data_IF_291277036701
#
_entry.id   IF_291277036701
#
_cell.length_a   1.000
_cell.length_b   1.000
_cell.length_c   1.000
_cell.angle_alpha   90.00
_cell.angle_beta   90.00
_cell.angle_gamma   90.00
#
_symmetry.space_group_name_H-M   'P 1'
#
loop_
_entity.id
_entity.type
_entity.pdbx_description
1 polymer ?
#
# COMPACT_ATOMS: atom_id res chain seq x y z
N UNK A 1 11.74 -4.84 -12.47
CA UNK A 1 11.50 -5.64 -12.94
C UNK A 1 11.86 -7.20 -11.78
N UNK A 2 12.85 -6.71 -11.02
CA UNK A 2 13.20 -7.94 -10.05
C UNK A 2 12.34 -8.13 -8.73
N UNK A 3 11.58 -6.82 -8.45
CA UNK A 3 10.56 -6.83 -7.23
C UNK A 3 9.59 -7.96 -7.81
N UNK A 4 8.38 -7.93 -8.69
CA UNK A 4 7.74 -8.88 -9.07
C UNK A 4 8.18 -10.54 -9.46
N UNK A 5 9.76 -10.65 -9.82
CA UNK A 5 10.09 -11.91 -9.42
C UNK A 5 10.44 -12.29 -8.34
N UNK A 6 10.94 -11.46 -7.27
CA UNK A 6 10.95 -12.22 -5.79
C UNK A 6 9.48 -12.45 -5.10
N UNK A 7 8.45 -11.46 -5.92
CA UNK A 7 7.26 -11.71 -5.40
C UNK A 7 6.73 -12.91 -5.85
N UNK A 8 6.84 -13.29 -6.66
CA UNK A 8 6.13 -14.82 -7.61
C UNK A 8 7.14 -15.98 -6.58
N UNK A 9 8.40 -15.30 -6.79
CA UNK A 9 8.77 -16.77 -6.12
C UNK A 9 8.58 -16.83 -4.71
N UNK A 10 8.10 -15.52 -3.88
CA UNK A 10 7.75 -15.68 -2.41
C UNK A 10 6.28 -16.44 -2.65
N UNK A 11 5.64 -16.37 -3.57
CA UNK A 11 3.98 -16.69 -3.22
C UNK A 11 4.30 -18.39 -3.95
N UNK A 12 5.23 -18.72 -4.92
CA UNK A 12 5.29 -20.39 -5.36
C UNK A 12 5.74 -21.08 -3.71
N UNK A 13 6.92 -19.89 -3.11
CA UNK A 13 7.74 -20.80 -1.91
C UNK A 13 6.28 -20.68 -0.45
N UNK A 14 4.85 -20.34 -1.31
CA UNK A 14 4.08 -20.77 -0.03
C UNK A 14 4.28 -19.34 1.00
N UNK A 15 5.21 -18.29 0.91
CA UNK A 15 5.03 -16.99 1.65
C UNK A 15 4.16 -15.96 1.32
N UNK A 16 3.48 -14.95 2.00
CA UNK A 16 2.87 -14.12 2.06
C UNK A 16 3.50 -12.67 1.19
N UNK A 17 3.39 -12.00 0.33
CA UNK A 17 4.05 -10.64 0.22
C UNK A 17 2.68 -10.12 -0.84
N UNK A 18 2.78 -8.90 0.32
CA UNK A 18 1.63 -7.85 -0.24
C UNK A 18 1.34 -7.76 -1.45
N UNK A 19 0.66 -7.48 -2.37
CA UNK A 19 0.22 -6.51 -3.74
C UNK A 19 0.20 -5.31 -3.57
N UNK A 20 -0.23 -4.26 -2.59
CA UNK A 20 -0.50 -3.25 -2.88
C UNK A 20 0.50 -2.32 -2.99
N UNK A 21 2.00 -2.57 -2.36
CA UNK A 21 3.14 -1.89 -2.51
C UNK A 21 3.26 -2.10 -3.75
N UNK A 22 3.75 -3.28 -4.39
CA UNK A 22 4.08 -3.78 -5.69
C UNK A 22 3.08 -2.81 -7.07
N UNK A 23 1.66 -2.92 -6.97
CA UNK A 23 0.91 -2.54 -7.73
C UNK A 23 1.32 -0.82 -7.83
N UNK A 24 1.27 -0.13 -6.56
CA UNK A 24 1.62 1.31 -6.35
C UNK A 24 3.08 1.52 -6.98
N UNK A 25 4.30 0.56 -6.48
CA UNK A 25 5.47 0.80 -7.32
C UNK A 25 5.53 0.67 -9.31
N UNK A 26 4.52 -0.34 -9.59
CA UNK A 26 4.41 -0.30 -10.81
C UNK A 26 3.54 0.85 -11.78
N UNK A 27 2.36 1.28 -10.97
CA UNK A 27 2.21 2.67 -11.56
C UNK A 27 2.71 3.78 -11.65
N UNK A 28 3.86 3.88 -10.89
CA UNK A 28 4.84 4.88 -10.53
C UNK A 28 6.40 4.58 -11.43
N UNK A 29 6.18 3.20 -12.23
CA UNK A 29 7.21 2.59 -12.64
C UNK A 29 6.67 3.27 -14.36
N UNK A 30 5.78 3.01 -14.64
CA UNK A 30 4.93 2.72 -15.77
C UNK A 30 5.08 4.38 -16.11
N UNK A 31 4.89 5.32 -15.59
CA UNK A 31 4.65 6.98 -14.94
C UNK A 31 5.96 7.48 -15.22
N UNK A 32 6.72 7.23 -14.83
CA UNK A 32 8.23 7.63 -14.87
C UNK A 32 8.53 7.10 -15.97
N UNK A 33 8.34 6.36 -16.84
CA UNK A 33 8.84 5.83 -17.90
C UNK A 33 8.05 6.48 -19.18
N UNK A 34 6.91 6.83 -19.31
CA UNK A 34 6.21 7.34 -19.67
C UNK A 34 6.90 9.10 -19.63
N UNK A 35 6.90 10.05 -18.56
CA UNK A 35 7.58 11.13 -18.37
C UNK A 35 9.05 11.07 -19.20
N UNK A 36 10.21 10.06 -19.40
CA UNK A 36 10.92 10.08 -20.09
C UNK A 36 10.76 10.22 -21.38
N UNK A 37 9.76 9.19 -21.84
CA UNK A 37 9.63 9.27 -23.42
C UNK A 37 9.05 10.54 -24.05
N UNK A 38 8.54 11.35 -23.21
CA UNK A 38 7.92 12.44 -23.35
C UNK A 38 8.62 13.56 -22.70
N UNK A 39 9.61 13.35 -22.60
CA UNK A 39 11.06 14.29 -21.91
C UNK A 39 10.74 15.25 -21.24
N UNK A 40 10.05 15.10 -19.83
CA UNK A 40 9.35 15.73 -19.16
C UNK A 40 10.68 16.23 -18.03
N UNK A 41 10.54 17.43 -17.70
CA UNK A 41 11.56 17.69 -16.73
C UNK A 41 11.41 17.22 -15.47
N UNK A 42 12.59 17.42 -14.43
CA UNK A 42 12.73 16.82 -13.30
C UNK A 42 11.40 16.89 -12.44
N UNK A 43 10.86 17.99 -12.33
CA UNK A 43 9.72 18.42 -11.56
C UNK A 43 8.74 18.19 -12.47
N UNK A 44 8.54 18.34 -13.19
CA UNK A 44 6.92 17.28 -13.83
C UNK A 44 6.77 15.57 -14.38
N UNK A 45 7.86 15.20 -14.11
CA UNK A 45 8.33 13.95 -14.38
C UNK A 45 8.12 13.35 -12.85
N UNK A 46 8.49 14.39 -11.19
CA UNK A 46 7.85 13.98 -10.33
C UNK A 46 6.19 13.75 -9.92
N UNK A 47 5.91 15.09 -10.72
CA UNK A 47 4.59 14.80 -11.12
C UNK A 47 3.50 13.56 -11.15
N UNK A 48 4.05 13.48 -12.71
CA UNK A 48 3.30 12.32 -13.32
C UNK A 48 3.76 10.99 -12.63
N UNK A 49 5.50 10.71 -12.01
CA UNK A 49 5.11 9.41 -11.11
C UNK A 49 4.31 9.30 -9.58
N UNK A 50 3.64 10.63 -9.44
CA UNK A 50 2.51 10.61 -8.26
C UNK A 50 1.16 10.42 -8.68
N UNK A 51 1.01 10.78 -10.21
CA UNK A 51 -0.33 10.14 -11.09
C UNK A 51 -0.37 9.01 -10.99
N UNK A 52 0.74 8.50 -11.40
CA UNK A 52 1.07 6.87 -11.64
C UNK A 52 0.83 5.99 -10.32
N UNK A 53 0.99 6.53 -9.14
CA UNK A 53 1.27 5.75 -8.08
C UNK A 53 -0.55 5.83 -7.49
N UNK A 54 -0.63 7.40 -7.52
CA UNK A 54 -2.28 7.24 -7.13
C UNK A 54 -3.68 6.76 -8.35
N UNK A 55 -3.25 6.60 -9.74
CA UNK A 55 -4.08 5.70 -10.81
C UNK A 55 -4.09 4.38 -10.25
N UNK A 56 -2.97 3.50 -9.66
CA UNK A 56 -2.80 2.21 -9.31
C UNK A 56 -3.24 2.11 -8.08
N UNK A 57 -3.21 2.68 -6.77
CA UNK A 57 -3.92 2.79 -5.81
C UNK A 57 -5.68 3.02 -6.02
N UNK A 58 -5.86 4.07 -6.62
CA UNK A 58 -7.54 3.81 -6.56
C UNK A 58 -7.92 2.90 -7.83
N UNK A 59 -7.59 1.95 -8.22
CA UNK A 59 -8.02 0.92 -9.29
C UNK A 59 -8.41 0.09 -8.20
N UNK A 60 -7.07 -0.03 -7.52
CA UNK A 60 -6.99 -1.62 -6.42
C UNK A 60 -8.14 -1.23 -5.16
N UNK A 61 -8.43 0.17 -4.64
CA UNK A 61 -8.88 0.24 -3.38
C UNK A 61 -10.28 0.93 -4.02
N UNK A 62 -10.77 1.62 -5.15
CA UNK A 62 -11.72 2.04 -5.34
C UNK A 62 -11.88 3.27 -4.43
N UNK A 63 -11.03 3.83 -4.00
CA UNK A 63 -11.43 5.18 -3.31
C UNK A 63 -10.19 6.20 -3.58
N UNK A 64 -10.28 6.90 -4.66
CA UNK A 64 -9.57 8.26 -5.62
C UNK A 64 -9.63 9.24 -4.67
N UNK A 65 -9.91 10.10 -3.60
CA UNK A 65 -9.83 10.87 -3.05
C UNK A 65 -8.48 10.49 -1.96
N UNK A 66 -8.25 9.34 -1.33
CA UNK A 66 -7.44 8.72 -0.49
C UNK A 66 -6.20 8.58 -1.33
N UNK A 67 -6.20 7.68 -2.41
CA UNK A 67 -4.78 7.49 -3.46
C UNK A 67 -4.66 8.67 -3.72
N UNK A 68 -5.15 9.70 -4.01
CA UNK A 68 -4.49 11.46 -4.51
C UNK A 68 -3.82 11.53 -3.24
N UNK A 69 -4.15 11.68 -1.99
CA UNK A 69 -3.73 12.29 -0.75
C UNK A 69 -2.23 11.41 -0.24
N UNK A 70 -2.61 9.65 -0.61
CA UNK A 70 -1.40 8.94 -0.36
C UNK A 70 -0.04 9.14 -1.28
N UNK A 71 -0.73 8.95 -2.51
CA UNK A 71 0.91 9.53 -3.07
C UNK A 71 1.67 10.98 -2.99
N UNK A 72 0.83 12.14 -2.63
CA UNK A 72 1.52 13.22 -2.03
C UNK A 72 2.33 12.91 -0.96
N UNK A 73 1.92 12.08 0.06
CA UNK A 73 2.56 11.78 1.32
C UNK A 73 3.83 11.13 0.78
N UNK A 74 3.68 9.56 0.28
CA UNK A 74 4.39 8.52 0.36
C UNK A 74 5.88 9.20 -0.42
N UNK A 75 5.42 9.78 -1.78
CA UNK A 75 6.51 10.46 -2.66
C UNK A 75 7.41 11.06 -1.78
N UNK A 76 6.96 12.44 -0.40
CA UNK A 76 8.01 13.45 -0.46
C UNK A 76 7.32 13.92 1.44
N UNK A 77 7.98 12.43 2.04
CA UNK A 77 7.75 12.65 3.27
C UNK A 77 7.98 14.15 4.12
N UNK A 78 7.05 14.58 4.33
CA UNK A 78 7.14 16.09 5.25
C UNK A 78 6.86 17.52 4.65
N UNK A 79 6.93 16.97 3.29
CA UNK A 79 6.74 18.13 2.02
C UNK A 79 5.64 17.83 1.30
N UNK A 80 4.75 18.26 1.31
CA UNK A 80 3.46 18.16 0.46
C UNK A 80 3.57 18.82 -1.07
N UNK A 81 3.46 18.73 -2.00
CA UNK A 81 3.23 19.43 -3.47
C UNK A 81 2.05 19.62 -3.87
N UNK A 82 1.36 20.52 -3.39
CA UNK A 82 0.08 20.88 -3.92
C UNK A 82 -0.44 21.09 -4.87
N UNK A 83 0.59 21.11 -5.73
CA UNK A 83 0.08 21.20 -7.60
C UNK A 83 0.31 19.90 -7.75
N UNK A 84 0.95 18.47 -7.40
CA UNK A 84 0.53 17.43 -7.84
C UNK A 84 -1.05 17.16 -7.42
N UNK A 85 -1.80 17.33 -6.70
CA UNK A 85 -2.83 17.06 -5.76
C UNK A 85 -3.91 17.09 -7.24
N UNK A 86 -4.47 18.24 -7.91
CA UNK A 86 -5.19 18.02 -8.99
C UNK A 86 -5.45 17.00 -9.86
N UNK A 87 -3.74 17.31 -10.79
CA UNK A 87 -3.13 16.18 -11.87
C UNK A 87 -3.83 14.37 -10.73
N UNK A 88 -2.87 14.21 -9.53
CA UNK A 88 -3.15 13.15 -8.96
C UNK A 88 -4.62 12.78 -8.42
N UNK A 89 -5.78 13.73 -8.62
CA UNK A 89 -7.21 13.43 -7.94
C UNK A 89 -7.95 12.99 -9.58
N UNK A 90 -7.62 13.87 -10.72
CA UNK A 90 -7.98 13.39 -11.99
C UNK A 90 -7.64 12.26 -12.80
N UNK A 91 -6.18 11.79 -12.12
CA UNK A 91 -5.62 10.56 -12.79
C UNK A 91 -6.51 8.99 -12.10
N UNK A 92 -6.54 9.50 -10.58
CA UNK A 92 -6.89 8.51 -9.44
C UNK A 92 -8.89 8.25 -10.08
N UNK A 93 -9.54 9.28 -10.06
CA UNK A 93 -10.88 9.19 -10.82
C UNK A 93 -10.98 8.26 -12.24
N UNK A 94 -10.45 8.76 -12.77
CA UNK A 94 -9.89 7.87 -14.43
C UNK A 94 -9.76 6.67 -13.79
N UNK A 95 -8.76 6.14 -13.37
CA UNK A 95 -8.26 4.71 -13.02
C UNK A 95 -9.67 3.90 -12.64
N UNK A 96 -9.86 4.56 -11.49
CA UNK A 96 -10.97 4.19 -10.55
C UNK A 96 -12.13 3.67 -11.80
N UNK A 97 -12.70 4.22 -12.36
CA UNK A 97 -13.92 4.60 -13.60
C UNK A 97 -13.23 3.70 -14.79
N UNK A 98 -12.44 3.17 -14.66
CA UNK A 98 -11.70 2.45 -15.79
C UNK A 98 -11.91 1.04 -15.53
N UNK A 99 -11.00 0.94 -14.02
CA UNK A 99 -11.32 -0.14 -13.51
C UNK A 99 -12.15 -1.06 -13.33
N UNK A 100 -12.99 -0.41 -13.01
CA UNK A 100 -14.51 -0.82 -12.34
C UNK A 100 -15.29 -1.31 -14.17
N UNK A 101 -15.06 -0.24 -15.41
CA UNK A 101 -15.46 -0.52 -16.36
C UNK A 101 -14.88 -1.99 -17.25
N UNK A 102 -13.93 -2.52 -16.22
CA UNK A 102 -13.38 -3.57 -16.94
C UNK A 102 -13.29 -4.51 -15.85
N UNK A 103 -14.19 -4.28 -14.97
CA UNK A 103 -14.84 -5.25 -14.12
C UNK A 103 -13.94 -6.01 -13.06
N UNK A 104 -13.13 -5.03 -12.86
CA UNK A 104 -11.96 -5.29 -11.93
C UNK A 104 -12.96 -4.93 -10.84
N UNK A 105 -13.39 -5.83 -9.77
CA UNK A 105 -14.08 -5.34 -8.06
C UNK A 105 -12.70 -4.71 -7.38
N UNK A 106 -12.87 -3.85 -6.66
CA UNK A 106 -11.78 -3.10 -5.95
C UNK A 106 -12.04 -3.94 -4.89
N UNK A 107 -10.64 -4.14 -3.92
CA UNK A 107 -10.64 -4.54 -2.47
C UNK A 107 -11.64 -3.49 -1.35
N UNK A 108 -12.66 -3.91 -1.32
CA UNK A 108 -13.44 -2.68 -0.09
C UNK A 108 -14.23 -3.44 0.70
N UNK A 109 -13.96 -2.82 1.65
CA UNK A 109 -14.77 -3.47 2.72
C UNK A 109 -15.99 -2.90 2.84
N UNK A 110 -17.26 -3.97 2.64
CA UNK A 110 -18.93 -3.57 3.03
C UNK A 110 -19.04 -2.73 4.33
N UNK A 111 -19.26 -1.59 4.40
CA UNK A 111 -19.69 -0.97 5.54
C UNK A 111 -21.17 -0.78 5.49
N UNK A 112 -22.19 -1.55 6.60
CA UNK A 112 -23.27 -1.85 6.34
C UNK A 112 -23.73 -0.52 7.46
N UNK A 113 -24.38 0.09 6.93
CA UNK A 113 -25.12 1.72 7.76
C UNK A 113 -24.17 2.60 7.66
N UNK A 114 -24.25 3.39 6.67
CA UNK A 114 -23.54 4.47 6.31
C UNK A 114 -23.96 5.32 7.39
N UNK A 115 -23.62 6.49 8.58
CA UNK A 115 -24.62 7.43 8.49
C UNK A 115 -24.50 8.55 7.98
N UNK A 116 -24.99 9.06 8.39
CA UNK A 116 -25.45 10.72 7.70
C UNK A 116 -24.11 11.27 7.95
N UNK A 117 -23.92 12.24 7.40
CA UNK A 117 -22.95 13.62 8.11
C UNK A 117 -23.13 14.49 9.04
N UNK A 118 -23.35 13.95 9.75
CA UNK A 118 -23.40 14.95 10.83
C UNK A 118 -21.99 15.61 11.77
N UNK A 119 -22.30 16.47 12.65
CA UNK A 119 -20.78 16.80 13.32
C UNK A 119 -20.54 15.69 14.59
N UNK A 120 -21.45 14.83 14.98
CA UNK A 120 -21.21 14.01 16.36
C UNK A 120 -20.51 12.81 15.34
N UNK A 121 -20.84 12.30 13.86
CA UNK A 121 -20.48 11.18 12.82
C UNK A 121 -18.79 12.01 12.96
N UNK A 122 -19.06 13.12 12.57
CA UNK A 122 -17.36 13.79 12.62
C UNK A 122 -16.32 13.95 13.65
N UNK A 123 -16.92 14.13 14.61
CA UNK A 123 -16.49 13.84 16.19
C UNK A 123 -15.74 12.29 16.19
N UNK A 124 -16.81 11.42 16.14
CA UNK A 124 -16.46 10.17 16.42
C UNK A 124 -15.22 9.18 15.44
N UNK A 125 -15.30 10.42 13.87
CA UNK A 125 -14.75 9.52 13.17
C UNK A 125 -13.10 10.08 13.35
N UNK A 126 -13.21 11.71 13.63
CA UNK A 126 -12.07 12.35 14.41
C UNK A 126 -11.31 11.33 15.37
N UNK A 127 -12.43 11.03 16.12
CA UNK A 127 -11.55 9.92 17.56
C UNK A 127 -10.67 8.35 16.75
N UNK A 128 -11.94 7.70 16.20
CA UNK A 128 -10.85 6.64 15.55
C UNK A 128 -9.62 7.41 14.29
N UNK A 129 -9.64 7.62 14.09
CA UNK A 129 -8.72 8.64 13.06
C UNK A 129 -7.26 9.34 14.33
N UNK A 130 -7.64 9.42 15.29
CA UNK A 130 -6.69 9.61 16.32
C UNK A 130 -6.08 8.48 16.88
N UNK A 131 -6.72 7.18 16.90
CA UNK A 131 -6.27 5.80 17.44
C UNK A 131 -5.96 5.06 16.34
N UNK A 132 -6.27 5.49 15.08
CA UNK A 132 -5.54 4.88 13.49
C UNK A 132 -4.03 5.46 13.62
N UNK A 133 -3.88 6.77 13.57
CA UNK A 133 -2.61 7.96 13.70
C UNK A 133 -1.62 7.21 15.40
N UNK A 134 -2.42 6.97 16.30
CA UNK A 134 -1.22 6.39 17.41
C UNK A 134 -1.14 4.64 17.17
N UNK A 135 -1.65 4.01 16.83
CA UNK A 135 -1.27 2.65 16.03
C UNK A 135 -0.26 2.70 14.98
N UNK A 136 -0.68 3.58 14.29
CA UNK A 136 0.36 3.91 13.31
C UNK A 136 2.02 4.02 13.54
N UNK A 137 1.84 5.05 14.28
CA UNK A 137 3.15 5.34 14.89
C UNK A 137 4.20 3.89 15.74
N UNK A 138 3.07 3.48 16.15
CA UNK A 138 3.33 2.25 17.64
C UNK A 138 3.98 1.35 16.34
N UNK A 139 3.13 0.72 15.35
CA UNK A 139 3.93 0.30 14.24
C UNK A 139 5.13 0.28 13.29
N UNK A 140 5.18 1.72 13.39
CA UNK A 140 6.51 2.37 12.62
C UNK A 140 7.57 1.86 13.64
N UNK A 141 7.00 2.50 14.96
CA UNK A 141 8.03 2.11 16.01
C UNK A 141 9.00 0.74 15.93
N UNK A 142 7.78 0.02 16.35
CA UNK A 142 8.10 -1.69 16.36
C UNK A 142 8.83 -2.40 15.28
N UNK A 143 8.62 -1.69 13.89
CA UNK A 143 8.87 -1.85 12.81
C UNK A 143 10.74 -1.35 12.66
N UNK A 144 10.81 -0.15 12.79
CA UNK A 144 12.13 0.35 12.82
C UNK A 144 13.04 -0.21 13.91
N UNK A 145 12.47 -0.54 15.01
CA UNK A 145 13.71 -0.84 16.38
C UNK A 145 13.69 -2.60 16.12
N UNK A 146 12.57 -3.26 14.91
CA UNK A 146 12.46 -4.91 14.81
C UNK A 146 14.27 -4.95 13.49
N UNK A 147 13.76 -3.91 12.62
CA UNK A 147 14.90 -4.20 11.76
C UNK A 147 16.63 -3.87 12.29
N UNK A 148 16.39 -2.59 13.05
CA UNK A 148 17.99 -2.50 14.00
C UNK A 148 18.14 -3.72 15.05
N UNK A 149 17.56 -4.21 15.35
CA UNK A 149 17.50 -5.52 16.41
C UNK A 149 18.30 -6.17 15.85
N UNK A 150 17.35 -6.77 14.29
CA UNK A 150 17.59 -8.18 13.45
C UNK A 150 19.17 -7.23 13.06
N UNK A 151 19.90 -6.24 12.55
CA UNK A 151 20.79 -5.79 12.03
C UNK A 151 21.87 -5.79 12.83
N UNK A 152 21.48 -5.90 14.28
CA UNK A 152 22.41 -5.67 15.22
C UNK A 152 23.25 -7.37 15.85
N UNK A 153 22.20 -8.07 15.38
CA UNK A 153 22.47 -9.68 15.89
C UNK A 153 22.63 -10.51 14.83
N UNK A 154 22.50 -10.48 13.71
CA UNK A 154 22.49 -11.31 12.25
C UNK A 154 23.30 -10.31 11.42
N UNK A 155 25.03 -10.24 11.28
CA UNK A 155 25.36 -9.46 10.31
C UNK A 155 25.38 -10.04 8.96
N UNK A 156 24.98 -11.74 8.94
CA UNK A 156 24.42 -12.32 7.77
C UNK A 156 23.35 -12.16 7.41
N UNK A 157 23.57 -11.67 6.27
CA UNK A 157 22.02 -11.34 5.22
C UNK A 157 20.93 -12.90 5.29
N UNK A 158 21.25 -13.88 5.03
CA UNK A 158 20.87 -15.28 5.01
C UNK A 158 20.81 -16.04 6.33
N UNK A 159 21.32 -16.06 7.18
CA UNK A 159 21.05 -16.28 8.87
C UNK A 159 19.81 -14.88 9.06
N UNK A 160 19.75 -13.97 8.66
CA UNK A 160 18.71 -13.22 9.29
C UNK A 160 17.34 -13.23 8.52
N UNK A 161 17.21 -14.01 7.02
CA UNK A 161 16.15 -14.56 6.21
C UNK A 161 15.76 -15.87 7.35
N UNK A 162 16.65 -16.74 7.45
CA UNK A 162 16.24 -18.13 7.93
C UNK A 162 15.83 -17.56 9.55
N UNK A 163 16.30 -17.03 10.14
CA UNK A 163 15.90 -16.78 11.71
C UNK A 163 14.00 -16.31 11.63
N UNK A 164 14.45 -15.66 10.37
CA UNK A 164 12.71 -15.01 10.44
C UNK A 164 12.04 -16.10 9.99
N UNK A 165 12.45 -16.44 9.03
CA UNK A 165 11.22 -17.74 8.52
C UNK A 165 11.40 -18.34 9.33
N UNK A 166 11.72 -19.05 10.32
CA UNK A 166 12.06 -20.11 12.00
C UNK A 166 10.53 -19.25 13.14
N UNK A 167 11.10 -17.94 12.76
CA UNK A 167 9.90 -17.01 13.89
C UNK A 167 8.57 -17.48 13.24
N UNK A 168 8.47 -17.11 12.30
CA UNK A 168 6.70 -16.98 11.57
C UNK A 168 6.56 -18.36 11.69
N UNK A 169 7.36 -19.41 11.74
CA UNK A 169 6.81 -20.59 11.56
C UNK A 169 6.60 -21.65 12.85
N UNK A 170 7.38 -20.78 13.75
CA UNK A 170 7.33 -20.62 15.10
C UNK A 170 5.63 -20.45 15.81
N UNK A 171 5.43 -19.28 15.22
CA UNK A 171 4.42 -18.59 15.72
C UNK A 171 2.84 -19.20 14.41
N UNK A 172 3.33 -19.61 13.76
CA UNK A 172 1.97 -20.15 13.18
C UNK A 172 2.00 -21.80 13.42
N UNK A 173 2.90 -22.18 13.95
CA UNK A 173 2.60 -23.41 14.65
C UNK A 173 1.64 -23.08 16.41
N UNK A 174 2.04 -22.11 16.97
CA UNK A 174 1.18 -21.46 17.76
C UNK A 174 0.01 -21.43 17.94
N UNK A 175 -0.01 -20.12 16.82
CA UNK A 175 -1.34 -19.85 16.71
C UNK A 175 -2.68 -20.82 15.72
N UNK A 176 -2.04 -22.16 15.65
CA UNK A 176 -2.76 -23.37 15.03
C UNK A 176 -2.94 -22.13 13.64
N UNK A 177 -3.06 -20.99 13.00
CA UNK A 177 -3.35 -20.55 12.28
C UNK A 177 -2.93 -20.78 10.95
N UNK A 178 -2.97 -21.50 9.31
CA UNK A 178 -2.30 -21.70 7.91
C UNK A 178 -2.61 -20.17 7.64
N UNK A 179 -3.64 -19.49 7.77
CA UNK A 179 -4.10 -17.82 7.15
C UNK A 179 -3.23 -17.30 6.70
N UNK A 180 -2.16 -17.61 5.60
CA UNK A 180 -0.96 -16.37 4.87
C UNK A 180 -2.28 -15.52 4.44
N UNK A 181 -2.03 -13.90 4.66
CA UNK A 181 -2.56 -12.28 4.54
C UNK A 181 -3.06 -12.83 3.00
N UNK A 182 -2.74 -13.08 2.09
CA UNK A 182 -3.11 -13.27 0.85
C UNK A 182 -3.97 -13.87 0.54
N UNK A 183 -4.33 -14.63 1.73
CA UNK A 183 -5.29 -15.79 1.13
C UNK A 183 -6.89 -15.28 1.79
N UNK A 184 -6.92 -14.71 3.06
CA UNK A 184 -7.74 -13.69 3.73
C UNK A 184 -8.85 -12.94 3.20
N UNK A 185 -8.02 -12.45 2.03
CA UNK A 185 -9.45 -12.21 1.21
C UNK A 185 -10.20 -12.85 -0.04
N UNK A 186 -9.20 -14.12 -0.09
CA UNK A 186 -10.42 -15.07 -0.83
C UNK A 186 -11.49 -15.71 -0.35
N UNK A 187 -11.11 -16.50 1.25
CA UNK A 187 -12.32 -17.31 1.62
C UNK A 187 -13.51 -15.94 2.54
N UNK A 188 -13.44 -14.90 2.32
CA UNK A 188 -13.79 -14.03 3.19
C UNK A 188 -15.21 -14.02 1.91
N UNK A 189 -15.55 -14.39 0.50
CA UNK A 189 -16.16 -14.22 -0.35
C UNK A 189 -16.46 -15.47 -0.72
N UNK A 190 -16.74 -16.98 -0.51
CA UNK A 190 -16.77 -18.33 -0.03
C UNK A 190 -17.92 -18.21 1.14
#
# INVERSE_FOLDING_TARGET
SDVYKRQALTHLAGGSAGREGAAIQLGGSIANLLGRWIHLDEEDRHVIVMCGMSAAFSALFGTPMAAAVFSLEVVSVGVMYYTALMPCMIASLIASHFAAGMGVTPEAFHVVNIPALSLETGLKMGVVALGCAVISIVFCIILNETARFYGRFFSNKYARVVAGAVLVIFITLILGTTDSVSYTHLRAHE
#
